data_IF_753924080521
#
_entry.id   IF_753924080521
#
_cell.length_a   1.000
_cell.length_b   1.000
_cell.length_c   1.000
_cell.angle_alpha   90.00
_cell.angle_beta   90.00
_cell.angle_gamma   90.00
#
_symmetry.space_group_name_H-M   'P 1'
#
loop_
_entity.id
_entity.type
_entity.pdbx_description
1 polymer ?
#
# COMPACT_ATOMS: atom_id res chain seq x y z
N UNK A 1 -42.32 -26.37 7.31
CA UNK A 1 -40.93 -26.02 8.23
C UNK A 1 -40.38 -24.93 7.45
N UNK A 2 -39.97 -23.74 7.70
CA UNK A 2 -39.86 -22.19 7.29
C UNK A 2 -38.46 -22.56 7.09
N UNK A 3 -37.88 -22.20 5.76
CA UNK A 3 -36.40 -22.40 6.01
C UNK A 3 -36.27 -20.84 5.98
N UNK A 4 -35.79 -20.06 6.99
CA UNK A 4 -35.11 -19.13 7.62
C UNK A 4 -34.17 -18.80 7.07
N UNK A 5 -34.31 -17.59 5.80
CA UNK A 5 -32.98 -17.16 4.96
C UNK A 5 -32.20 -16.50 5.71
N UNK A 6 -31.02 -17.01 5.94
CA UNK A 6 -29.55 -16.64 6.25
C UNK A 6 -28.73 -15.91 5.53
N UNK A 7 -27.86 -14.81 6.15
CA UNK A 7 -27.30 -13.67 5.87
C UNK A 7 -26.48 -14.41 4.48
N UNK A 8 -25.96 -15.44 4.34
CA UNK A 8 -25.36 -16.56 3.39
C UNK A 8 -26.41 -16.37 2.31
N UNK A 9 -27.46 -16.68 2.49
CA UNK A 9 -28.63 -16.86 1.16
C UNK A 9 -28.67 -15.03 0.56
N UNK A 10 -28.43 -13.88 1.13
CA UNK A 10 -28.82 -12.93 0.29
C UNK A 10 -28.07 -12.86 -1.18
N UNK A 11 -28.80 -12.21 -2.00
CA UNK A 11 -27.62 -12.17 -3.60
C UNK A 11 -26.66 -11.77 -3.19
N UNK A 12 -25.97 -11.56 -4.14
CA UNK A 12 -24.38 -11.67 -4.35
C UNK A 12 -24.23 -9.60 -4.40
N UNK A 13 -25.05 -9.08 -4.69
CA UNK A 13 -25.22 -7.38 -5.08
C UNK A 13 -25.47 -7.22 -3.29
N UNK A 14 -25.78 -7.67 -2.54
CA UNK A 14 -26.01 -7.12 -1.28
C UNK A 14 -25.00 -7.53 -0.47
N UNK A 15 -24.23 -8.41 -0.58
CA UNK A 15 -23.14 -8.54 -0.27
C UNK A 15 -21.87 -8.10 -0.48
N UNK A 16 -21.92 -7.57 -1.80
CA UNK A 16 -20.78 -6.45 -2.19
C UNK A 16 -21.16 -5.17 -1.30
N UNK A 17 -22.87 -4.38 -1.16
CA UNK A 17 -22.63 -3.50 -1.14
C UNK A 17 -22.62 -3.26 0.76
N UNK A 18 -22.40 -4.71 1.60
CA UNK A 18 -22.98 -4.66 2.72
C UNK A 18 -21.01 -4.37 3.35
N UNK A 19 -20.27 -5.08 1.88
CA UNK A 19 -18.81 -5.24 2.07
C UNK A 19 -17.87 -3.72 2.16
N UNK A 20 -18.89 -3.21 1.28
CA UNK A 20 -18.67 -1.45 0.96
C UNK A 20 -18.53 -0.49 2.07
N UNK A 21 -19.41 -1.03 2.88
CA UNK A 21 -20.22 -0.13 4.52
C UNK A 21 -18.87 -0.93 5.03
N UNK A 22 -18.49 -2.03 5.12
CA UNK A 22 -17.75 -2.24 6.66
C UNK A 22 -16.15 -2.34 5.86
N UNK A 23 -16.27 -2.12 4.83
CA UNK A 23 -14.38 -2.00 4.26
C UNK A 23 -14.15 -0.31 4.57
N UNK A 24 -14.57 0.76 5.34
CA UNK A 24 -14.65 1.76 5.92
C UNK A 24 -13.50 1.83 6.96
N UNK A 25 -14.13 0.59 7.92
CA UNK A 25 -12.95 -0.36 8.88
C UNK A 25 -12.58 -1.70 8.49
N UNK A 26 -12.06 -1.55 7.96
CA UNK A 26 -11.35 -2.75 7.31
C UNK A 26 -10.86 -4.13 8.52
N UNK A 27 -10.95 -3.75 9.39
CA UNK A 27 -11.10 -4.90 11.03
C UNK A 27 -12.29 -5.59 10.65
N UNK A 28 -13.44 -4.73 10.95
CA UNK A 28 -14.69 -5.25 10.51
C UNK A 28 -14.66 -6.35 9.35
N UNK A 29 -14.06 -6.05 7.95
CA UNK A 29 -13.94 -6.93 7.49
C UNK A 29 -13.85 -8.43 7.48
N UNK A 30 -12.24 -8.37 8.47
CA UNK A 30 -11.86 -9.76 9.02
C UNK A 30 -12.25 -10.16 9.90
N UNK A 31 -13.28 -9.31 9.92
CA UNK A 31 -14.00 -9.95 11.93
C UNK A 31 -15.01 -11.17 10.97
N UNK A 32 -15.78 -10.50 9.83
CA UNK A 32 -16.76 -11.60 9.40
C UNK A 32 -16.26 -12.57 8.32
N UNK A 33 -14.96 -12.21 7.98
CA UNK A 33 -14.13 -13.62 7.53
C UNK A 33 -13.55 -13.81 8.37
N UNK A 34 -13.95 -13.93 9.62
CA UNK A 34 -13.53 -15.65 10.90
C UNK A 34 -15.11 -15.75 11.42
N UNK A 35 -16.19 -15.35 11.29
CA UNK A 35 -17.50 -15.43 11.84
C UNK A 35 -17.74 -17.05 11.23
N UNK A 36 -17.95 -17.58 10.09
CA UNK A 36 -17.89 -19.02 9.31
C UNK A 36 -17.05 -18.92 7.91
N UNK A 37 -17.18 -20.05 7.53
CA UNK A 37 -16.37 -20.63 6.31
C UNK A 37 -17.48 -20.34 5.08
N UNK A 38 -18.63 -20.27 5.01
CA UNK A 38 -19.55 -19.77 4.45
C UNK A 38 -19.66 -18.00 4.16
N UNK A 39 -19.20 -17.15 4.49
CA UNK A 39 -19.20 -16.29 4.99
C UNK A 39 -17.57 -15.96 4.32
N UNK A 40 -16.55 -16.43 5.20
CA UNK A 40 -15.32 -16.69 4.31
C UNK A 40 -15.61 -17.08 2.87
N UNK A 41 -16.20 -17.77 2.04
CA UNK A 41 -15.92 -18.17 0.70
C UNK A 41 -17.25 -16.95 -0.18
N UNK A 42 -17.94 -16.40 0.26
CA UNK A 42 -18.60 -15.33 -0.30
C UNK A 42 -17.60 -13.75 -0.21
N UNK A 43 -16.95 -13.62 0.81
CA UNK A 43 -16.42 -12.54 0.98
C UNK A 43 -14.65 -12.31 1.25
N UNK A 44 -14.45 -13.62 0.35
CA UNK A 44 -13.37 -14.14 -0.35
C UNK A 44 -13.05 -13.71 -1.84
N UNK A 45 -14.08 -12.78 -2.31
CA UNK A 45 -14.08 -12.71 -3.45
C UNK A 45 -13.22 -11.52 -3.86
N UNK A 46 -12.23 -11.57 -5.27
CA UNK A 46 -11.37 -10.33 -5.50
C UNK A 46 -12.28 -9.46 -5.78
N UNK A 47 -13.31 -8.89 -5.95
CA UNK A 47 -14.24 -7.86 -6.64
C UNK A 47 -14.78 -7.13 -5.29
N UNK A 48 -14.53 -8.11 -4.27
CA UNK A 48 -15.17 -7.52 -2.80
C UNK A 48 -13.98 -6.59 -1.93
N UNK A 49 -12.65 -7.29 -2.42
CA UNK A 49 -11.14 -6.66 -1.72
C UNK A 49 -10.79 -5.45 -2.58
N UNK A 50 -11.38 -5.41 -3.43
CA UNK A 50 -10.94 -4.48 -4.83
C UNK A 50 -12.20 -2.96 -4.00
N UNK A 51 -13.21 -3.40 -4.38
CA UNK A 51 -14.07 -2.47 -3.55
C UNK A 51 -13.42 -2.04 -1.98
N UNK A 52 -13.02 -2.71 -1.49
CA UNK A 52 -12.96 -2.50 -0.07
C UNK A 52 -11.49 -1.53 -0.41
N UNK A 53 -10.71 -2.03 -1.00
CA UNK A 53 -9.09 -1.36 -1.33
C UNK A 53 -9.30 0.48 -2.03
N UNK A 54 -10.26 0.30 -2.86
CA UNK A 54 -10.86 1.33 -3.44
C UNK A 54 -11.54 2.18 -2.02
N UNK A 55 -12.32 1.59 -1.58
CA UNK A 55 -12.74 2.68 -0.31
C UNK A 55 -11.43 3.00 0.47
N UNK A 56 -10.98 2.18 0.88
CA UNK A 56 -9.39 2.73 1.58
C UNK A 56 -8.44 3.49 0.75
N UNK A 57 -8.34 3.53 -0.19
CA UNK A 57 -8.11 4.70 -0.55
C UNK A 57 -8.26 6.32 -0.57
N UNK A 58 -9.26 6.06 -1.03
CA UNK A 58 -10.42 7.03 -1.18
C UNK A 58 -10.42 8.39 0.79
N UNK A 59 -10.41 7.09 1.92
CA UNK A 59 -10.82 7.38 2.99
C UNK A 59 -9.61 8.30 3.43
N UNK A 60 -8.34 7.11 3.26
CA UNK A 60 -6.79 7.75 3.77
C UNK A 60 -6.19 8.66 2.69
N UNK A 61 -6.91 8.67 1.71
CA UNK A 61 -6.19 9.41 0.47
C UNK A 61 -4.81 8.98 -0.05
N UNK A 62 -4.76 7.55 -0.07
CA UNK A 62 -3.76 7.03 -0.69
C UNK A 62 -3.89 6.89 -2.60
N UNK A 63 -2.46 6.88 -2.98
CA UNK A 63 -2.47 7.52 -4.65
C UNK A 63 -2.79 5.56 -5.00
N UNK A 64 -4.35 5.84 -5.53
CA UNK A 64 -4.77 4.58 -6.05
C UNK A 64 -3.82 3.92 -7.08
N UNK A 65 -3.19 4.58 -8.00
CA UNK A 65 -2.51 3.80 -8.96
C UNK A 65 -1.52 3.14 -8.25
N UNK A 66 -0.69 3.69 -7.18
CA UNK A 66 0.17 2.50 -6.12
C UNK A 66 0.04 0.92 -6.39
N UNK A 67 -1.47 0.98 -6.23
CA UNK A 67 -2.00 -0.18 -6.37
C UNK A 67 -2.44 -1.09 -7.64
N UNK A 68 -1.86 -1.96 -8.51
CA UNK A 68 -2.02 -2.69 -9.33
C UNK A 68 -3.45 -3.66 -8.95
N UNK A 69 -4.41 -3.44 -9.14
CA UNK A 69 -5.30 -4.20 -8.31
C UNK A 69 -5.33 -5.32 -9.19
N UNK A 70 -5.18 -5.24 -10.69
CA UNK A 70 -5.04 -6.41 -11.72
C UNK A 70 -4.19 -7.37 -11.70
N UNK A 71 -2.54 -7.19 -10.80
CA UNK A 71 -1.43 -7.81 -11.01
C UNK A 71 -1.47 -8.40 -9.33
N UNK A 72 -2.67 -7.79 -8.10
CA UNK A 72 -2.62 -8.40 -6.94
C UNK A 72 -3.19 -9.67 -6.94
N UNK A 73 -2.69 -10.62 -6.10
CA UNK A 73 -3.40 -11.32 -5.15
C UNK A 73 -4.60 -11.15 -4.43
N UNK A 74 -5.61 -11.92 -3.97
CA UNK A 74 -6.15 -11.07 -3.05
C UNK A 74 -6.03 -11.10 -1.55
N UNK A 75 -4.96 -12.31 -1.15
CA UNK A 75 -4.17 -12.10 0.15
C UNK A 75 -2.97 -10.44 -0.31
N UNK A 76 -2.62 -10.28 -0.92
CA UNK A 76 -1.80 -8.85 -1.22
C UNK A 76 -2.65 -7.34 -1.00
N UNK A 77 -4.10 -7.77 -1.43
CA UNK A 77 -5.45 -6.63 -1.73
C UNK A 77 -5.67 -6.46 0.19
N UNK A 78 -5.92 -7.33 0.32
CA UNK A 78 -6.25 -8.03 1.79
C UNK A 78 -5.34 -6.89 2.92
N UNK A 79 -3.58 -7.08 2.19
CA UNK A 79 -2.87 -6.44 3.34
C UNK A 79 -2.90 -5.45 3.12
N UNK A 80 -3.02 -4.63 1.73
CA UNK A 80 -2.76 -3.04 1.76
C UNK A 80 -3.98 -2.34 2.09
N UNK A 81 -5.02 -3.33 2.11
CA UNK A 81 -6.56 -2.61 2.74
C UNK A 81 -6.27 -2.45 4.44
N UNK A 82 -5.15 -3.10 5.03
CA UNK A 82 -5.30 -3.38 6.46
C UNK A 82 -3.59 -2.58 6.30
N UNK A 83 -3.16 -2.17 5.36
CA UNK A 83 -1.65 -1.57 5.93
C UNK A 83 -1.74 -0.44 6.48
N UNK A 84 -2.92 1.04 6.27
CA UNK A 84 -2.83 2.13 6.73
C UNK A 84 -2.93 1.68 8.05
N UNK A 85 -4.13 1.25 8.85
CA UNK A 85 -4.85 0.69 9.93
C UNK A 85 -3.73 0.25 11.36
N UNK A 86 -2.88 -0.66 10.06
CA UNK A 86 -1.56 -0.96 11.00
C UNK A 86 -0.45 -0.53 11.33
N UNK A 87 -0.21 0.57 10.37
CA UNK A 87 0.95 1.87 10.21
C UNK A 87 0.16 2.33 11.33
N UNK A 88 -0.44 3.00 11.36
CA UNK A 88 -1.33 4.16 12.28
C UNK A 88 -1.42 3.75 14.03
N UNK A 89 -1.46 2.35 13.82
CA UNK A 89 -1.73 1.17 15.30
C UNK A 89 -0.07 1.31 15.80
N UNK A 90 1.18 1.28 14.49
CA UNK A 90 2.60 0.75 15.16
C UNK A 90 2.96 2.58 15.48
N UNK A 91 2.64 3.84 14.57
CA UNK A 91 2.97 5.06 14.78
C UNK A 91 2.49 5.56 16.39
N UNK A 92 1.61 4.65 16.58
CA UNK A 92 1.06 5.56 18.15
C UNK A 92 1.51 4.56 19.10
N UNK A 93 2.34 3.14 18.83
CA UNK A 93 2.67 2.53 19.90
C UNK A 93 3.85 2.99 20.09
N UNK A 94 4.58 4.04 19.32
CA UNK A 94 5.57 4.17 19.54
C UNK A 94 7.24 3.22 19.24
N UNK A 95 6.86 1.96 18.54
CA UNK A 95 7.73 1.16 18.15
C UNK A 95 8.65 1.48 17.22
N UNK A 96 9.91 1.46 17.44
CA UNK A 96 11.12 2.04 16.44
C UNK A 96 11.50 0.37 15.23
N UNK A 97 11.11 1.09 14.22
CA UNK A 97 11.03 0.02 12.67
C UNK A 97 12.09 -0.64 12.69
N UNK A 98 12.96 -0.68 13.53
CA UNK A 98 14.21 -1.32 13.04
C UNK A 98 14.17 -3.16 13.52
N UNK A 99 13.60 -3.90 12.52
CA UNK A 99 13.88 -5.18 12.47
C UNK A 99 15.54 -4.94 13.08
N UNK A 100 15.66 -6.24 13.68
CA UNK A 100 17.68 -6.45 14.11
C UNK A 100 18.36 -7.51 12.87
N UNK A 101 17.60 -6.82 11.77
CA UNK A 101 18.51 -7.60 10.98
C UNK A 101 18.19 -6.48 8.96
N UNK A 102 17.14 -5.91 9.47
CA UNK A 102 17.16 -4.26 8.13
C UNK A 102 18.30 -4.04 8.17
N UNK A 103 18.70 -4.16 6.98
CA UNK A 103 20.53 -3.71 6.33
C UNK A 103 19.81 -2.50 5.45
N UNK A 104 20.05 -1.13 6.57
CA UNK A 104 20.31 0.35 5.46
C UNK A 104 20.57 -0.37 4.38
N UNK A 105 20.24 0.07 3.43
CA UNK A 105 20.68 0.35 1.92
C UNK A 105 21.27 1.91 1.66
N UNK A 106 22.39 1.99 2.48
CA UNK A 106 23.27 3.28 2.26
C UNK A 106 23.45 3.32 0.77
N UNK A 107 23.18 4.32 0.13
CA UNK A 107 23.70 4.47 -1.15
C UNK A 107 24.93 4.62 -1.14
N UNK A 108 26.22 4.18 -1.94
CA UNK A 108 27.78 4.35 -1.81
C UNK A 108 27.80 6.40 -2.63
N UNK A 109 28.03 6.41 -1.55
CA UNK A 109 28.15 7.77 -2.25
C UNK A 109 29.72 7.85 -2.68
N UNK A 110 29.45 8.22 -3.51
CA UNK A 110 31.12 8.99 -4.26
C UNK A 110 31.85 9.71 -3.73
N UNK A 111 32.43 10.23 -2.94
CA UNK A 111 32.90 10.80 -1.87
C UNK A 111 33.64 12.47 -2.32
N UNK A 112 32.66 13.21 -2.95
CA UNK A 112 32.83 14.24 -3.69
C UNK A 112 32.49 15.49 -3.73
N UNK A 113 30.95 14.87 -3.73
CA UNK A 113 30.12 16.20 -3.94
C UNK A 113 29.35 15.98 -2.22
N UNK A 114 29.29 17.51 -1.75
CA UNK A 114 28.93 18.52 -0.81
C UNK A 114 26.99 17.59 -0.22
N UNK A 115 27.54 17.74 0.81
CA UNK A 115 26.10 16.82 1.48
C UNK A 115 24.69 18.16 1.21
N UNK A 116 24.40 18.16 -0.17
CA UNK A 116 22.70 18.62 -0.59
C UNK A 116 22.28 17.24 0.01
N UNK A 117 21.21 18.37 1.12
CA UNK A 117 19.89 18.13 1.47
C UNK A 117 19.02 17.59 1.08
N UNK A 118 18.94 16.25 0.55
CA UNK A 118 17.76 15.63 -0.19
C UNK A 118 16.64 15.38 0.71
N UNK A 119 15.34 16.05 0.32
CA UNK A 119 14.42 15.87 0.83
C UNK A 119 14.12 14.83 -0.09
N UNK A 120 13.62 13.46 1.35
CA UNK A 120 12.94 12.40 0.82
C UNK A 120 11.42 12.35 0.92
N UNK A 121 10.58 12.45 0.50
CA UNK A 121 9.07 12.00 1.01
C UNK A 121 8.62 10.64 0.22
N UNK A 122 7.62 10.35 0.84
CA UNK A 122 7.24 8.96 0.39
C UNK A 122 5.81 8.88 0.12
N UNK A 123 5.42 8.87 -1.28
CA UNK A 123 3.57 9.08 -1.73
C UNK A 123 2.80 7.81 -0.91
N UNK A 124 2.25 8.55 -0.43
CA UNK A 124 0.69 7.98 0.22
C UNK A 124 0.11 6.24 -0.34
N UNK A 125 0.57 5.47 0.28
CA UNK A 125 0.44 4.34 -0.47
C UNK A 125 2.05 3.29 -0.89
N UNK A 126 3.24 4.05 -0.15
CA UNK A 126 4.00 3.35 -0.05
C UNK A 126 5.00 2.84 -0.95
N UNK A 127 4.28 2.62 -2.43
CA UNK A 127 5.18 2.23 -3.69
C UNK A 127 6.16 3.11 -4.25
N UNK A 128 5.84 4.39 -4.18
CA UNK A 128 6.85 5.52 -4.68
C UNK A 128 7.03 6.56 -3.69
N UNK A 129 8.45 6.85 -3.35
CA UNK A 129 9.31 7.46 -3.47
C UNK A 129 10.17 8.94 -4.24
N UNK A 130 9.78 10.35 -3.61
CA UNK A 130 9.79 11.24 -4.19
C UNK A 130 11.22 11.85 -3.68
N UNK A 131 12.54 11.96 -4.62
CA UNK A 131 13.46 12.69 -4.03
C UNK A 131 13.91 13.99 -4.43
N UNK A 132 13.90 14.85 -3.56
CA UNK A 132 14.58 16.17 -4.34
C UNK A 132 15.59 16.31 -3.79
N UNK A 133 16.81 16.40 -4.88
CA UNK A 133 17.75 17.18 -4.74
C UNK A 133 17.98 18.56 -5.58
N UNK A 134 19.23 19.25 -5.67
CA UNK A 134 19.09 20.90 -6.26
C UNK A 134 18.74 20.97 -7.45
N UNK A 135 18.01 21.42 -7.67
CA UNK A 135 17.09 21.39 -9.36
C UNK A 135 17.21 19.87 -9.78
N UNK A 136 17.09 18.89 -9.31
CA UNK A 136 16.43 17.81 -9.35
C UNK A 136 15.51 17.06 -8.66
N UNK A 137 14.15 16.36 -9.61
CA UNK A 137 13.41 16.07 -8.85
C UNK A 137 13.61 14.12 -9.34
N UNK A 138 13.42 13.40 -8.81
CA UNK A 138 13.56 11.67 -8.95
C UNK A 138 12.30 11.28 -8.45
N UNK A 139 11.42 10.27 -9.36
CA UNK A 139 10.22 9.45 -8.77
C UNK A 139 10.88 7.90 -8.77
N UNK A 140 11.02 7.32 -7.72
CA UNK A 140 11.28 6.03 -7.63
C UNK A 140 9.88 4.48 -7.36
N UNK A 141 10.36 3.99 -7.98
CA UNK A 141 9.30 2.77 -7.40
C UNK A 141 10.20 1.65 -6.82
N UNK A 142 9.44 2.10 -5.40
CA UNK A 142 9.99 1.14 -4.71
C UNK A 142 9.61 -0.57 -4.69
N UNK A 143 8.39 -0.73 -5.37
CA UNK A 143 7.72 -2.45 -5.76
C UNK A 143 6.81 -1.77 -5.35
N UNK A 144 5.89 -3.51 -5.10
CA UNK A 144 4.85 -4.07 -4.19
C UNK A 144 5.11 -4.22 -3.29
N UNK A 145 4.71 -3.89 -2.08
CA UNK A 145 4.33 -4.56 -0.61
C UNK A 145 4.15 -6.02 -0.31
N UNK A 146 4.68 -6.93 -1.07
CA UNK A 146 4.57 -7.73 -0.58
C UNK A 146 5.54 -9.03 -0.88
N UNK A 147 6.91 -8.45 -1.60
CA UNK A 147 7.53 -9.41 -1.83
C UNK A 147 9.18 -10.22 -0.29
N UNK A 148 8.62 -9.33 0.45
CA UNK A 148 9.26 -9.73 2.02
C UNK A 148 9.21 -10.49 3.00
N UNK A 149 8.68 -11.67 2.65
CA UNK A 149 8.93 -12.65 3.48
C UNK A 149 9.49 -14.37 2.81
N UNK A 150 10.85 -14.08 3.02
CA UNK A 150 11.75 -15.32 3.07
C UNK A 150 11.95 -16.10 1.56
N UNK A 151 13.67 -16.12 1.98
CA UNK A 151 14.18 -16.92 0.76
C UNK A 151 14.29 -16.89 -0.96
N UNK A 152 15.16 -15.45 -1.40
CA UNK A 152 15.59 -16.07 -2.18
C UNK A 152 15.49 -15.75 -3.66
N UNK A 153 13.86 -14.19 -3.28
CA UNK A 153 13.90 -13.36 -4.40
C UNK A 153 14.90 -12.20 -4.94
N UNK A 154 14.80 -12.52 -6.12
CA UNK A 154 16.09 -11.13 -7.09
C UNK A 154 15.04 -10.00 -6.81
N UNK A 155 15.89 -9.29 -6.05
CA UNK A 155 15.33 -8.12 -5.96
C UNK A 155 15.88 -7.21 -7.28
N UNK A 156 14.76 -7.03 -7.80
CA UNK A 156 14.50 -6.07 -8.89
C UNK A 156 15.06 -4.93 -8.58
N UNK A 157 16.45 -3.91 -8.77
CA UNK A 157 17.12 -3.11 -8.18
C UNK A 157 15.51 -1.51 -8.02
N UNK A 158 15.49 -0.96 -7.14
CA UNK A 158 14.71 0.45 -7.26
C UNK A 158 14.98 1.36 -9.00
N UNK A 159 13.50 0.94 -9.69
CA UNK A 159 14.02 1.91 -10.87
C UNK A 159 13.58 3.22 -11.18
N UNK A 160 14.47 4.38 -11.39
CA UNK A 160 14.19 5.38 -11.52
C UNK A 160 12.78 5.66 -12.85
N UNK A 161 12.36 5.84 -12.56
CA UNK A 161 10.82 6.11 -13.19
C UNK A 161 10.95 7.25 -13.99
N UNK A 162 11.50 8.47 -13.72
CA UNK A 162 11.86 9.72 -13.96
C UNK A 162 12.63 10.75 -13.39
N UNK A 163 13.32 11.46 -13.91
CA UNK A 163 14.50 12.68 -13.16
C UNK A 163 14.04 14.09 -14.27
N UNK A 164 13.28 14.32 -13.60
CA UNK A 164 13.30 16.11 -14.26
C UNK A 164 14.31 16.86 -13.48
N UNK A 165 15.00 16.99 -14.74
CA UNK A 165 16.24 18.49 -14.01
C UNK A 165 15.36 19.75 -14.68
N UNK A 166 15.54 20.60 -13.77
CA UNK A 166 15.15 21.72 -13.32
C UNK A 166 16.29 23.12 -14.49
N UNK A 167 15.96 23.15 -15.52
CA UNK A 167 16.86 24.33 -16.19
C UNK A 167 17.42 25.59 -15.74
N UNK A 168 17.61 25.96 -14.96
CA UNK A 168 18.07 27.81 -14.59
C UNK A 168 17.87 27.92 -15.57
N UNK A 169 16.87 29.23 -15.84
CA UNK A 169 16.46 30.64 -15.46
C UNK A 169 18.33 31.37 -15.21
N UNK A 170 18.98 31.74 -15.83
CA UNK A 170 20.06 32.63 -15.63
C UNK A 170 18.94 33.81 -15.49
N UNK A 171 18.34 34.64 -14.81
CA UNK A 171 17.83 36.20 -14.28
C UNK A 171 19.08 36.49 -14.52
N UNK A 172 19.67 37.31 -15.48
CA UNK A 172 20.59 38.02 -15.67
C UNK A 172 20.16 39.46 -15.07
N UNK A 173 20.69 39.78 -13.57
CA UNK A 173 20.54 41.52 -12.97
C UNK A 173 21.65 42.05 -13.74
#
# INVERSE_FOLDING_TARGET
MGVHATFVDLPPELHIKIAGYLALHPRDLFAVLQVSKALYATFSSKLIWDIALRAVCTRDALYRPSYPINSMTVSQIQHAVMAPDLWNARLKAGKPFVNAGMKTLSRRENSAQRRDYNRVYFVPGGRYLFEQARGNVSLWDLGLPALVRGKGTVWEEPRILDTIKGRRHDCVQ
#
